data_IF_752664274276
#
_entry.id   IF_752664274276
#
_cell.length_a   1.000
_cell.length_b   1.000
_cell.length_c   1.000
_cell.angle_alpha   90.00
_cell.angle_beta   90.00
_cell.angle_gamma   90.00
#
_symmetry.space_group_name_H-M   'P 1'
#
loop_
_entity.id
_entity.type
_entity.pdbx_description
1 polymer ?
#
# COMPACT_ATOMS: atom_id res chain seq x y z
N UNK A 1 -62.96 9.53 0.49
CA UNK A 1 -63.42 8.71 -0.87
C UNK A 1 -62.74 9.93 -1.75
N UNK A 2 -62.24 9.46 -2.95
CA UNK A 2 -61.50 10.27 -3.92
C UNK A 2 -62.63 10.25 -5.14
N UNK A 3 -63.23 11.48 -6.04
CA UNK A 3 -63.89 11.31 -7.14
C UNK A 3 -63.34 10.80 -8.24
N UNK A 4 -63.50 9.65 -9.02
CA UNK A 4 -62.28 8.97 -9.70
C UNK A 4 -62.92 9.85 -11.05
N UNK A 5 -61.91 10.36 -12.22
CA UNK A 5 -62.26 10.95 -12.98
C UNK A 5 -62.33 9.43 -14.38
N UNK A 6 -63.55 9.44 -15.35
CA UNK A 6 -63.38 8.59 -16.75
C UNK A 6 -61.72 8.80 -16.82
N UNK A 7 -60.98 7.54 -17.06
CA UNK A 7 -59.72 7.61 -16.85
C UNK A 7 -58.64 7.37 -15.77
N UNK A 8 -59.02 7.42 -14.99
CA UNK A 8 -58.14 7.84 -13.66
C UNK A 8 -57.45 6.32 -13.53
N UNK A 9 -55.55 6.61 -13.16
CA UNK A 9 -55.02 5.17 -13.04
C UNK A 9 -54.66 5.31 -11.92
N UNK A 10 -53.51 4.75 -11.20
CA UNK A 10 -52.71 4.43 -9.98
C UNK A 10 -51.95 5.82 -9.86
N UNK A 11 -51.23 6.15 -11.20
CA UNK A 11 -50.17 7.24 -11.06
C UNK A 11 -51.13 8.28 -11.24
N UNK A 12 -52.34 8.78 -11.92
CA UNK A 12 -53.14 9.59 -11.76
C UNK A 12 -53.91 10.19 -10.00
N UNK A 13 -54.17 9.03 -9.50
CA UNK A 13 -54.92 9.07 -8.22
C UNK A 13 -53.15 9.42 -7.04
N UNK A 14 -52.25 9.08 -7.14
CA UNK A 14 -51.22 8.98 -6.48
C UNK A 14 -50.55 10.28 -6.26
N UNK A 15 -50.89 11.05 -7.55
CA UNK A 15 -50.86 12.59 -7.67
C UNK A 15 -51.60 13.53 -7.47
N UNK A 16 -52.41 12.65 -6.22
CA UNK A 16 -53.78 13.82 -6.34
C UNK A 16 -54.19 13.13 -4.45
N UNK A 17 -52.98 12.60 -4.06
CA UNK A 17 -53.22 12.30 -2.58
C UNK A 17 -52.14 12.54 -1.66
N UNK A 18 -52.02 12.57 -0.86
CA UNK A 18 -51.14 12.48 0.53
C UNK A 18 -50.69 10.94 0.66
N UNK A 19 -49.38 10.30 -0.49
CA UNK A 19 -49.24 8.74 0.39
C UNK A 19 -48.15 9.43 1.40
N UNK A 20 -48.23 7.93 1.79
CA UNK A 20 -47.31 8.02 3.40
C UNK A 20 -45.94 7.74 2.63
N UNK A 21 -45.18 8.41 3.43
CA UNK A 21 -43.35 9.21 2.41
C UNK A 21 -43.07 8.02 1.53
N UNK A 22 -42.48 7.88 0.46
CA UNK A 22 -41.46 7.38 -0.40
C UNK A 22 -42.14 6.16 -1.02
N UNK A 23 -42.28 5.64 -2.15
CA UNK A 23 -42.92 5.08 -3.04
C UNK A 23 -42.38 3.81 -2.90
N UNK A 24 -41.13 3.45 -2.42
CA UNK A 24 -40.31 2.44 -2.15
C UNK A 24 -40.47 1.69 -0.66
N UNK A 25 -41.47 2.65 -0.19
CA UNK A 25 -41.50 1.58 0.98
C UNK A 25 -43.10 1.71 1.52
N UNK A 26 -43.79 1.03 0.26
CA UNK A 26 -45.42 1.15 0.53
C UNK A 26 -45.88 0.65 -1.03
N UNK A 27 -46.20 -0.86 -0.35
CA UNK A 27 -46.93 -1.53 -1.46
C UNK A 27 -48.75 -0.90 -1.36
N UNK A 28 -48.75 -1.00 -2.48
CA UNK A 28 -50.19 -0.56 -3.38
C UNK A 28 -51.17 -2.02 -3.64
N UNK A 29 -51.99 -1.77 -3.17
CA UNK A 29 -53.17 -2.95 -3.13
C UNK A 29 -54.19 -2.67 -3.42
N UNK A 30 -54.97 -3.22 -4.68
CA UNK A 30 -56.34 -2.54 -5.19
C UNK A 30 -57.13 -3.54 -5.04
N UNK A 31 -58.46 -3.36 -4.17
CA UNK A 31 -59.19 -4.28 -3.83
C UNK A 31 -60.61 -3.87 -4.87
N UNK A 32 -60.86 -5.01 -5.82
CA UNK A 32 -61.89 -4.87 -6.72
C UNK A 32 -63.05 -5.77 -6.25
N UNK A 33 -64.36 -5.94 -6.30
CA UNK A 33 -65.35 -6.66 -5.97
C UNK A 33 -65.24 -7.52 -6.89
N UNK A 34 -65.54 -8.76 -6.21
CA UNK A 34 -65.56 -9.79 -6.85
C UNK A 34 -63.72 -10.91 -7.63
N UNK A 35 -63.06 -10.03 -7.61
CA UNK A 35 -61.65 -10.12 -7.98
C UNK A 35 -60.61 -10.38 -6.78
N UNK A 36 -59.73 -10.88 -7.41
CA UNK A 36 -58.31 -11.48 -6.32
C UNK A 36 -57.49 -9.69 -6.37
N UNK A 37 -57.15 -9.53 -5.12
CA UNK A 37 -56.45 -8.51 -4.67
C UNK A 37 -55.42 -8.48 -5.46
N UNK A 38 -55.23 -7.29 -6.31
CA UNK A 38 -54.61 -6.80 -7.46
C UNK A 38 -53.33 -6.09 -6.65
N UNK A 39 -51.60 -6.67 -7.07
CA UNK A 39 -50.79 -6.04 -6.18
C UNK A 39 -50.10 -4.84 -7.56
N UNK A 40 -49.32 -3.28 -7.15
CA UNK A 40 -49.14 -2.45 -8.03
C UNK A 40 -48.26 -2.53 -7.80
N UNK A 41 -46.55 -2.60 -8.09
CA UNK A 41 -45.67 -2.22 -7.86
C UNK A 41 -45.85 -0.42 -8.13
N UNK A 42 -46.13 0.42 -7.15
CA UNK A 42 -46.04 2.34 -6.75
C UNK A 42 -44.80 2.82 -7.86
N UNK A 43 -43.86 2.09 -7.28
CA UNK A 43 -42.55 2.86 -8.10
C UNK A 43 -42.29 2.58 -9.68
N UNK A 44 -42.09 1.09 -9.92
CA UNK A 44 -42.35 0.29 -11.15
C UNK A 44 -43.52 1.54 -12.03
N UNK A 45 -44.72 1.70 -11.77
CA UNK A 45 -45.86 2.98 -12.47
C UNK A 45 -45.34 4.20 -12.28
N UNK A 46 -44.80 4.63 -11.29
CA UNK A 46 -44.67 6.34 -11.03
C UNK A 46 -43.05 6.43 -12.11
N UNK A 47 -42.67 5.59 -12.54
CA UNK A 47 -41.18 5.39 -13.29
C UNK A 47 -41.89 5.04 -14.93
N UNK A 48 -42.97 4.79 -14.49
CA UNK A 48 -43.42 4.43 -16.47
C UNK A 48 -42.66 2.92 -17.09
N UNK A 49 -42.57 2.07 -16.19
CA UNK A 49 -41.91 0.86 -16.42
C UNK A 49 -42.81 0.16 -17.17
N UNK A 50 -42.40 -0.32 -18.65
CA UNK A 50 -43.35 -1.05 -18.99
C UNK A 50 -44.18 -2.79 -18.47
N UNK A 51 -45.00 -3.01 -18.10
CA UNK A 51 -45.98 -3.91 -17.47
C UNK A 51 -45.82 -3.48 -15.91
N UNK A 52 -45.67 -2.38 -15.42
CA UNK A 52 -46.24 -2.09 -14.17
C UNK A 52 -47.41 -1.93 -13.27
N UNK A 53 -48.08 -1.57 -14.25
CA UNK A 53 -49.75 -1.64 -14.22
C UNK A 53 -50.04 -0.37 -15.30
N UNK A 54 -50.91 -1.24 -15.92
CA UNK A 54 -52.01 -0.44 -17.15
C UNK A 54 -53.67 -0.60 -17.02
N UNK A 55 -53.79 -0.95 -15.75
CA UNK A 55 -55.30 -0.91 -16.14
C UNK A 55 -55.79 0.55 -14.93
N UNK A 56 -57.11 0.46 -15.34
CA UNK A 56 -57.87 1.31 -15.11
C UNK A 56 -58.79 1.44 -13.67
N UNK A 57 -58.59 2.71 -12.80
CA UNK A 57 -59.73 2.46 -11.28
C UNK A 57 -60.62 2.35 -11.81
N UNK A 58 -61.70 1.56 -11.13
CA UNK A 58 -63.09 1.38 -11.47
C UNK A 58 -63.91 2.25 -10.29
N UNK A 59 -64.88 2.76 -10.40
CA UNK A 59 -65.41 2.66 -8.99
C UNK A 59 -65.75 1.79 -7.94
N UNK A 60 -66.10 2.09 -6.64
CA UNK A 60 -65.62 1.42 -5.54
C UNK A 60 -64.86 0.72 -5.37
N UNK A 61 -63.14 0.78 -6.00
CA UNK A 61 -62.01 -0.24 -6.10
C UNK A 61 -61.72 0.56 -4.38
N UNK A 62 -61.60 0.14 -3.69
CA UNK A 62 -60.56 0.13 -2.36
C UNK A 62 -59.03 0.05 -2.66
N UNK A 63 -58.18 1.17 -2.34
CA UNK A 63 -57.08 1.22 -2.88
C UNK A 63 -55.84 1.15 -1.05
N UNK A 64 -55.65 0.32 -0.98
CA UNK A 64 -54.54 0.28 0.18
C UNK A 64 -53.39 0.09 -0.21
N UNK A 65 -52.82 0.97 1.02
CA UNK A 65 -51.43 1.72 0.73
C UNK A 65 -50.71 1.16 2.17
N UNK A 66 -49.88 -0.38 2.42
CA UNK A 66 -49.57 -0.63 3.15
C UNK A 66 -48.05 -0.27 3.66
N UNK A 67 -47.68 -0.20 4.36
CA UNK A 67 -46.18 0.64 4.98
C UNK A 67 -45.64 -0.79 4.54
N UNK A 68 -44.56 -0.97 3.62
CA UNK A 68 -43.21 -2.35 3.56
C UNK A 68 -42.38 -2.02 4.76
N UNK A 69 -42.44 -3.47 5.85
CA UNK A 69 -41.00 -3.07 6.59
C UNK A 69 -40.37 -2.49 6.41
N UNK A 70 -39.22 -1.82 7.24
CA UNK A 70 -38.16 -1.50 7.08
C UNK A 70 -37.05 -1.41 8.50
N UNK A 71 -36.13 -1.06 8.25
CA UNK A 71 -34.97 -0.95 9.02
C UNK A 71 -34.56 -0.27 9.04
N UNK A 72 -34.10 0.91 10.09
CA UNK A 72 -32.87 1.62 9.99
C UNK A 72 -31.26 1.72 10.15
N UNK A 73 -30.82 2.40 8.93
CA UNK A 73 -28.86 1.53 9.27
C UNK A 73 -28.37 3.30 8.85
N UNK A 74 -27.65 3.49 9.08
CA UNK A 74 -26.68 4.70 9.42
C UNK A 74 -25.82 5.04 8.54
N UNK A 75 -25.51 5.84 7.53
CA UNK A 75 -24.46 5.78 6.51
C UNK A 75 -23.76 7.29 6.84
N UNK A 76 -22.01 6.74 6.68
CA UNK A 76 -21.38 7.75 6.88
C UNK A 76 -20.26 7.71 5.63
N UNK A 77 -20.09 9.03 5.16
CA UNK A 77 -19.20 9.36 3.94
C UNK A 77 -20.05 9.88 2.52
N UNK A 78 -19.44 9.29 1.37
CA UNK A 78 -20.23 10.34 0.44
C UNK A 78 -20.79 9.42 0.18
N UNK A 79 -21.98 9.43 0.50
CA UNK A 79 -22.99 8.42 -0.01
C UNK A 79 -24.47 9.59 -0.36
N UNK A 80 -25.30 8.86 -1.14
CA UNK A 80 -26.52 10.15 -1.77
C UNK A 80 -27.19 10.30 -0.45
N UNK A 81 -27.46 9.74 0.30
CA UNK A 81 -27.98 10.09 1.12
C UNK A 81 -27.19 9.43 2.75
N UNK A 82 -27.15 10.56 3.82
CA UNK A 82 -25.93 10.18 4.94
C UNK A 82 -27.28 9.94 5.99
N UNK A 83 -26.99 9.79 7.28
CA UNK A 83 -26.95 10.22 8.06
C UNK A 83 -27.63 9.00 8.65
N UNK A 84 -29.19 9.15 9.57
CA UNK A 84 -30.05 7.54 9.56
C UNK A 84 -30.87 7.38 8.36
N UNK A 85 -30.62 6.29 7.77
CA UNK A 85 -31.92 6.04 6.27
C UNK A 85 -32.82 4.48 6.71
N UNK A 86 -34.02 4.83 6.16
CA UNK A 86 -34.99 3.67 5.95
C UNK A 86 -34.79 3.10 5.53
N UNK A 87 -34.14 1.89 5.34
CA UNK A 87 -34.10 0.95 4.30
C UNK A 87 -35.26 -0.46 4.09
N UNK A 88 -35.76 -0.71 3.11
CA UNK A 88 -36.57 -1.83 3.42
C UNK A 88 -36.21 -3.06 3.79
N UNK A 89 -36.55 -3.78 4.60
CA UNK A 89 -36.11 -4.93 4.88
C UNK A 89 -35.68 -6.51 4.06
N UNK A 90 -35.00 -6.92 4.64
CA UNK A 90 -34.19 -7.63 3.55
C UNK A 90 -33.60 -7.61 1.95
N UNK A 91 -33.34 -5.87 2.02
CA UNK A 91 -32.19 -5.24 1.08
C UNK A 91 -30.83 -5.71 1.53
N UNK A 92 -30.10 -5.93 0.11
CA UNK A 92 -28.65 -6.23 0.04
C UNK A 92 -27.93 -4.61 0.42
N UNK A 93 -27.12 -4.31 0.56
CA UNK A 93 -26.15 -3.27 0.65
C UNK A 93 -26.33 -2.54 -0.89
N UNK A 94 -26.35 -3.01 -1.88
CA UNK A 94 -26.21 -2.92 -3.17
C UNK A 94 -27.68 -1.86 -3.44
N UNK A 95 -28.53 -2.90 -3.21
CA UNK A 95 -29.35 -2.42 -3.58
C UNK A 95 -30.28 -1.51 -2.93
N UNK A 96 -29.64 -1.17 -1.54
CA UNK A 96 -30.00 -0.14 -0.65
C UNK A 96 -29.36 1.32 -1.35
N UNK A 97 -27.84 0.69 -1.73
CA UNK A 97 -26.97 1.94 -2.07
C UNK A 97 -27.69 2.79 -3.15
N UNK A 98 -28.44 2.03 -3.74
CA UNK A 98 -29.02 1.99 -5.50
C UNK A 98 -30.15 3.03 -5.03
N UNK A 99 -31.01 2.72 -4.19
CA UNK A 99 -32.35 3.59 -3.49
C UNK A 99 -31.69 5.06 -3.20
N UNK A 100 -30.52 5.09 -2.12
CA UNK A 100 -30.43 6.50 -1.86
C UNK A 100 -29.59 7.44 -2.58
N UNK A 101 -29.40 6.85 -3.63
CA UNK A 101 -28.30 7.77 -4.61
C UNK A 101 -27.32 7.39 -5.20
N UNK A 102 -26.80 6.15 -4.70
CA UNK A 102 -25.62 5.90 -4.67
C UNK A 102 -24.63 5.96 -3.72
N UNK A 103 -23.08 5.94 -4.50
CA UNK A 103 -21.91 6.27 -3.70
C UNK A 103 -21.83 7.54 -4.39
N UNK A 104 -21.08 9.01 -3.72
CA UNK A 104 -20.29 9.91 -5.03
C UNK A 104 -19.41 9.74 -4.97
N UNK A 105 -18.60 9.29 -6.07
CA UNK A 105 -17.19 9.47 -6.57
C UNK A 105 -16.11 10.26 -5.97
N UNK A 106 -16.04 10.48 -5.21
CA UNK A 106 -14.63 10.57 -4.94
C UNK A 106 -13.69 10.87 -5.91
N UNK A 107 -12.41 11.41 -5.88
CA UNK A 107 -11.68 11.47 -7.09
C UNK A 107 -11.16 9.76 -7.39
N UNK A 108 -11.26 8.74 -6.39
CA UNK A 108 -10.95 7.28 -7.04
C UNK A 108 -12.30 6.34 -7.81
N UNK A 109 -11.47 5.48 -8.14
CA UNK A 109 -12.51 4.73 -8.92
C UNK A 109 -13.01 3.60 -8.10
N UNK A 110 -14.66 3.02 -7.74
CA UNK A 110 -15.37 2.44 -7.01
C UNK A 110 -14.78 1.21 -7.17
N UNK A 111 -13.50 0.58 -7.88
CA UNK A 111 -13.22 -0.98 -8.15
C UNK A 111 -12.03 -1.11 -6.53
N UNK A 112 -11.47 0.16 -6.45
CA UNK A 112 -10.78 0.00 -5.16
C UNK A 112 -11.06 -0.06 -3.68
N UNK A 113 -12.31 0.77 -3.54
CA UNK A 113 -13.25 1.04 -2.55
C UNK A 113 -14.21 0.08 -1.82
N UNK A 114 -13.67 0.02 -0.49
CA UNK A 114 -14.81 -1.05 0.60
C UNK A 114 -16.04 -0.10 1.13
N UNK A 115 -16.77 -0.75 1.56
CA UNK A 115 -17.85 -0.44 2.59
C UNK A 115 -17.61 -1.22 3.53
N UNK A 116 -17.25 -0.63 4.67
CA UNK A 116 -17.20 -0.96 6.11
C UNK A 116 -18.80 -1.46 6.81
N UNK A 117 -19.14 -2.37 6.83
CA UNK A 117 -20.77 -2.15 7.95
C UNK A 117 -20.25 -3.04 9.21
N UNK A 118 -20.56 -1.78 10.00
CA UNK A 118 -20.27 -2.05 11.17
C UNK A 118 -21.75 -2.79 11.92
N UNK A 119 -21.54 -3.96 12.47
CA UNK A 119 -22.95 -4.36 13.14
C UNK A 119 -22.64 -4.64 14.53
N UNK A 120 -23.24 -4.22 15.13
CA UNK A 120 -22.80 -4.69 17.15
C UNK A 120 -21.05 -4.08 16.83
N UNK A 121 -20.35 -5.18 17.75
CA UNK A 121 -19.04 -5.53 17.79
C UNK A 121 -18.42 -5.80 16.20
N UNK A 122 -19.15 -6.76 15.17
CA UNK A 122 -18.42 -7.07 13.99
C UNK A 122 -17.91 -6.09 12.86
N UNK A 123 -17.23 -5.80 12.31
CA UNK A 123 -16.93 -5.00 11.11
C UNK A 123 -16.60 -6.13 10.32
N UNK A 124 -18.15 -5.86 8.85
CA UNK A 124 -18.04 -6.72 7.86
C UNK A 124 -17.33 -5.96 6.49
N UNK A 125 -16.55 -6.04 5.62
CA UNK A 125 -16.06 -5.61 4.48
C UNK A 125 -17.10 -6.19 3.31
N UNK A 126 -17.18 -4.99 2.50
CA UNK A 126 -17.67 -5.58 1.06
C UNK A 126 -17.20 -4.74 0.08
N UNK A 127 -16.86 -5.04 -1.02
CA UNK A 127 -16.72 -4.05 -1.98
C UNK A 127 -17.62 -2.74 -2.34
N UNK A 128 -17.36 -1.89 -2.88
CA UNK A 128 -18.20 -0.74 -2.86
C UNK A 128 -18.84 -0.87 -4.39
N UNK A 129 -18.14 -1.47 -5.26
CA UNK A 129 -18.67 -2.34 -6.76
C UNK A 129 -18.84 -3.56 -6.16
N UNK A 130 -20.70 -3.62 -7.12
CA UNK A 130 -21.02 -5.02 -7.04
C UNK A 130 -20.68 -5.76 -8.63
N UNK A 131 -19.82 -7.05 -8.14
CA UNK A 131 -19.23 -8.10 -8.97
C UNK A 131 -20.20 -9.05 -9.33
N UNK A 132 -20.51 -9.46 -10.68
CA UNK A 132 -21.87 -10.41 -10.82
C UNK A 132 -21.85 -11.19 -10.29
N UNK A 133 -21.24 -12.45 -9.61
CA UNK A 133 -21.41 -13.22 -9.02
C UNK A 133 -21.62 -13.56 -7.41
N UNK A 134 -21.29 -12.17 -7.01
CA UNK A 134 -20.76 -11.34 -5.25
C UNK A 134 -22.70 -11.19 -5.00
N UNK A 135 -23.18 -12.00 -4.30
CA UNK A 135 -23.60 -11.93 -3.05
C UNK A 135 -23.99 -10.68 -2.53
N UNK A 136 -24.91 -9.84 -2.46
CA UNK A 136 -24.80 -8.87 -1.32
C UNK A 136 -24.83 -9.07 0.28
N UNK A 137 -24.21 -8.08 0.71
CA UNK A 137 -25.25 -8.31 2.42
C UNK A 137 -26.55 -7.62 2.60
N UNK A 138 -26.95 -8.67 2.83
CA UNK A 138 -28.77 -7.97 3.57
C UNK A 138 -28.08 -7.31 5.10
N UNK A 139 -28.51 -6.12 4.90
CA UNK A 139 -28.34 -4.93 5.97
C UNK A 139 -29.23 -5.73 7.28
N UNK A 140 -28.98 -5.56 8.35
CA UNK A 140 -30.07 -5.82 9.78
C UNK A 140 -29.71 -4.19 10.35
N UNK A 141 -30.59 -3.82 11.19
CA UNK A 141 -31.45 -3.01 12.20
C UNK A 141 -30.18 -2.72 12.86
N UNK A 142 -29.94 -1.17 12.86
CA UNK A 142 -29.11 -0.62 13.61
C UNK A 142 -27.71 -0.59 12.59
N UNK A 143 -27.01 -1.17 11.84
CA UNK A 143 -26.02 -1.42 10.66
C UNK A 143 -25.27 0.52 10.33
N UNK A 144 -23.52 -0.01 10.66
CA UNK A 144 -23.27 1.42 10.03
C UNK A 144 -22.52 1.44 9.28
N UNK A 145 -22.98 1.59 7.93
CA UNK A 145 -22.34 1.37 6.54
C UNK A 145 -21.32 2.92 6.10
N UNK A 146 -20.36 2.38 6.18
CA UNK A 146 -18.68 3.45 5.99
C UNK A 146 -18.38 3.09 4.55
N UNK A 147 -17.80 4.49 3.96
CA UNK A 147 -17.00 3.89 2.72
C UNK A 147 -15.62 4.29 3.22
N UNK A 148 -14.68 3.20 3.24
CA UNK A 148 -13.46 3.08 3.21
C UNK A 148 -12.48 3.31 1.84
N UNK A 149 -12.29 4.20 2.00
CA UNK A 149 -11.20 4.99 0.20
C UNK A 149 -9.64 4.68 1.15
N UNK A 150 -9.18 3.89 0.29
CA UNK A 150 -7.56 3.91 0.57
C UNK A 150 -6.80 5.09 -0.11
N UNK A 151 -6.04 5.64 1.00
CA UNK A 151 -5.53 7.32 0.42
C UNK A 151 -4.26 6.73 -0.29
N UNK A 152 -4.89 6.99 -1.35
CA UNK A 152 -3.58 7.19 -2.21
C UNK A 152 -2.84 8.02 -2.75
N UNK A 153 -1.30 7.19 -2.50
CA UNK A 153 -0.04 8.33 -2.41
C UNK A 153 0.55 8.42 -3.45
N UNK A 154 1.23 9.17 -4.44
CA UNK A 154 1.74 9.33 -5.12
C UNK A 154 3.64 9.21 -4.39
N UNK A 155 4.59 8.15 -5.25
CA UNK A 155 5.50 7.76 -4.54
C UNK A 155 6.64 7.63 -5.79
N UNK A 156 8.06 7.87 -5.80
CA UNK A 156 8.46 7.81 -7.46
C UNK A 156 10.12 6.75 -6.92
N UNK A 157 10.06 5.60 -7.64
CA UNK A 157 11.43 4.65 -7.68
C UNK A 157 11.95 4.89 -8.60
N UNK A 158 13.21 5.10 -8.23
CA UNK A 158 14.61 5.31 -9.44
C UNK A 158 15.84 4.40 -9.40
N UNK A 159 16.78 4.86 -9.63
CA UNK A 159 18.06 4.49 -9.98
C UNK A 159 17.96 2.87 -10.39
N UNK A 160 18.54 1.98 -10.19
CA UNK A 160 18.69 0.54 -10.65
C UNK A 160 17.67 -0.34 -10.10
N UNK A 161 16.81 0.02 -10.09
CA UNK A 161 15.46 -0.40 -10.22
C UNK A 161 14.85 -1.43 -11.41
N UNK A 162 14.16 -2.43 -11.87
CA UNK A 162 13.49 -3.09 -12.96
C UNK A 162 12.96 -1.88 -13.62
N UNK A 163 11.75 -1.34 -12.99
CA UNK A 163 11.26 -0.55 -13.47
C UNK A 163 11.56 1.07 -12.66
N UNK A 164 11.65 1.83 -13.13
CA UNK A 164 12.19 3.21 -12.20
C UNK A 164 10.70 4.30 -12.96
N UNK A 165 10.10 4.74 -12.45
CA UNK A 165 9.34 5.85 -12.67
C UNK A 165 8.40 6.56 -11.27
N UNK A 166 7.03 7.05 -11.19
CA UNK A 166 6.56 7.17 -10.79
C UNK A 166 4.83 6.20 -10.37
N UNK A 167 5.06 5.89 -9.32
CA UNK A 167 3.97 4.89 -8.46
C UNK A 167 2.58 5.57 -7.61
N UNK A 168 1.86 5.37 -8.43
CA UNK A 168 0.52 5.56 -7.58
C UNK A 168 0.15 4.93 -7.08
N UNK A 169 -0.02 4.49 -5.26
CA UNK A 169 -0.44 3.49 -4.69
C UNK A 169 -1.24 3.78 -3.76
N UNK A 170 -1.78 2.64 -2.91
CA UNK A 170 -2.42 3.39 -1.74
C UNK A 170 -0.98 3.05 -0.72
N UNK A 171 -1.28 3.74 0.51
CA UNK A 171 -0.45 4.81 1.54
C UNK A 171 -0.47 3.26 2.33
N UNK A 172 -1.35 2.60 2.83
CA UNK A 172 -1.00 0.90 3.43
C UNK A 172 0.06 -0.21 2.56
N UNK A 173 0.23 0.59 1.37
CA UNK A 173 1.27 -1.02 0.68
C UNK A 173 2.42 -0.94 1.25
N UNK A 174 2.77 -2.23 1.27
CA UNK A 174 4.06 -2.59 1.66
C UNK A 174 4.91 -1.75 0.90
N UNK A 175 6.07 -2.23 1.46
CA UNK A 175 7.30 -1.19 0.53
C UNK A 175 7.78 -2.35 -0.32
N UNK A 176 7.72 -3.80 -0.10
CA UNK A 176 8.69 -4.81 -0.81
C UNK A 176 6.85 -4.80 -2.04
N UNK A 177 5.77 -4.66 -1.95
CA UNK A 177 4.72 -4.69 -2.88
C UNK A 177 5.20 -3.75 -3.57
N UNK A 178 5.54 -2.82 -3.25
CA UNK A 178 5.95 -1.31 -4.30
C UNK A 178 7.05 -1.60 -4.82
N UNK A 179 8.23 -1.85 -4.55
CA UNK A 179 9.21 -2.75 -5.04
C UNK A 179 8.80 -3.75 -6.04
N UNK A 180 8.21 -4.68 -6.03
CA UNK A 180 7.46 -5.79 -6.93
C UNK A 180 6.85 -4.93 -8.06
N UNK A 181 5.82 -4.10 -8.01
CA UNK A 181 5.35 -3.06 -8.82
C UNK A 181 6.64 -2.76 -9.76
N UNK A 182 7.43 -2.28 -9.10
CA UNK A 182 8.82 -1.58 -9.95
C UNK A 182 9.78 -2.87 -10.36
N UNK A 183 9.08 -3.87 -10.45
CA UNK A 183 9.70 -4.96 -11.22
C UNK A 183 11.09 -5.58 -10.23
N UNK A 184 10.92 -5.10 -8.93
CA UNK A 184 12.16 -5.39 -8.00
C UNK A 184 13.44 -4.60 -8.47
N UNK A 185 14.72 -5.13 -8.04
CA UNK A 185 15.78 -4.55 -8.42
C UNK A 185 16.14 -4.90 -9.81
N UNK A 186 16.70 -4.10 -10.39
CA UNK A 186 17.34 -3.91 -12.28
C UNK A 186 18.71 -5.04 -11.94
N UNK A 187 18.91 -5.97 -13.56
CA UNK A 187 20.18 -6.47 -13.25
C UNK A 187 21.58 -6.00 -12.23
N UNK A 188 21.76 -5.27 -12.26
CA UNK A 188 22.60 -4.28 -11.41
C UNK A 188 22.08 -3.66 -10.18
N UNK A 189 21.06 -4.27 -9.95
CA UNK A 189 20.44 -2.97 -8.44
C UNK A 189 20.71 -4.34 -7.22
N UNK A 190 20.50 -3.70 -6.12
CA UNK A 190 20.35 -4.08 -4.57
C UNK A 190 19.16 -3.57 -4.06
N UNK A 191 17.92 -4.43 -3.51
CA UNK A 191 17.06 -4.01 -2.74
C UNK A 191 17.62 -4.18 -1.16
N UNK A 192 18.39 -4.46 -0.81
CA UNK A 192 19.20 -3.96 0.69
C UNK A 192 19.99 -3.14 0.41
N UNK A 193 19.52 -1.94 1.58
CA UNK A 193 19.89 -0.35 1.18
C UNK A 193 19.32 0.55 0.92
N UNK A 194 17.68 0.25 -0.09
CA UNK A 194 17.38 1.26 -0.94
C UNK A 194 17.25 2.34 -0.24
N UNK A 195 17.67 3.81 -0.98
CA UNK A 195 17.56 5.22 -0.11
C UNK A 195 16.41 5.57 -0.40
N UNK A 196 15.82 6.02 0.61
CA UNK A 196 14.21 6.61 0.95
C UNK A 196 15.04 8.18 1.27
N UNK A 197 14.38 9.23 0.37
CA UNK A 197 14.48 10.62 0.26
C UNK A 197 13.03 10.71 0.94
N UNK A 198 12.36 11.26 2.65
CA UNK A 198 11.55 11.78 2.69
C UNK A 198 11.14 12.96 3.63
N UNK A 199 10.91 14.45 3.53
CA UNK A 199 10.88 15.65 4.35
C UNK A 199 12.41 16.16 4.23
N UNK A 200 13.43 15.88 3.47
CA UNK A 200 14.79 16.33 3.36
C UNK A 200 15.64 15.50 4.13
N UNK A 201 15.14 13.89 4.81
CA UNK A 201 16.08 13.27 5.43
C UNK A 201 16.32 12.27 4.61
N UNK A 202 16.91 11.48 4.60
CA UNK A 202 17.63 10.09 3.55
C UNK A 202 17.71 9.12 4.87
N UNK A 203 17.07 7.41 4.55
CA UNK A 203 16.72 6.35 5.41
C UNK A 203 17.38 5.42 4.32
N UNK A 204 17.89 4.42 5.51
CA UNK A 204 18.10 3.54 4.09
C UNK A 204 16.88 2.39 5.15
N UNK A 205 16.51 1.81 3.80
CA UNK A 205 15.56 0.86 3.53
C UNK A 205 15.65 -0.59 3.56
N UNK A 206 15.60 -1.30 4.02
CA UNK A 206 15.63 -2.84 3.42
C UNK A 206 14.17 -3.42 2.67
N UNK A 207 14.48 -3.65 1.50
CA UNK A 207 13.11 -3.94 0.53
C UNK A 207 13.25 -5.41 0.50
N UNK A 208 13.84 -6.06 0.94
CA UNK A 208 13.89 -7.51 0.67
C UNK A 208 13.36 -8.45 1.18
N UNK A 209 12.90 -7.87 2.55
CA UNK A 209 11.92 -8.33 3.30
C UNK A 209 10.80 -9.95 2.94
N UNK A 210 9.99 -9.93 2.22
CA UNK A 210 9.22 -10.74 2.01
C UNK A 210 10.15 -12.02 0.74
N UNK A 211 10.86 -11.43 0.32
CA UNK A 211 11.64 -12.03 -0.82
C UNK A 211 12.70 -12.94 0.30
N UNK A 212 12.80 -12.81 1.48
CA UNK A 212 14.00 -13.47 2.41
C UNK A 212 13.17 -13.98 3.27
N UNK A 213 11.67 -13.77 3.25
CA UNK A 213 11.07 -14.59 4.40
C UNK A 213 11.31 -13.98 5.86
N UNK A 214 12.10 -12.88 5.77
CA UNK A 214 11.57 -12.04 7.15
C UNK A 214 10.59 -11.37 7.19
N UNK A 215 10.06 -10.60 8.15
CA UNK A 215 9.02 -10.23 8.07
C UNK A 215 9.01 -8.34 7.83
N UNK A 216 8.03 -7.76 6.63
CA UNK A 216 8.28 -7.02 6.29
C UNK A 216 8.65 -5.74 7.07
N UNK A 217 9.69 -4.86 6.43
CA UNK A 217 9.71 -3.72 7.28
C UNK A 217 8.63 -2.85 8.30
N UNK A 218 8.30 -2.43 9.36
CA UNK A 218 7.51 -1.33 9.76
C UNK A 218 7.28 -0.16 8.94
N UNK A 219 7.67 0.32 8.22
CA UNK A 219 8.13 1.21 7.30
C UNK A 219 6.35 1.24 6.47
N UNK A 220 5.83 2.61 6.53
CA UNK A 220 4.84 2.92 6.05
C UNK A 220 5.13 4.24 4.79
N UNK A 221 4.66 3.72 3.70
CA UNK A 221 4.97 4.71 2.48
C UNK A 221 3.98 6.14 3.01
N UNK A 222 4.69 7.19 2.41
CA UNK A 222 4.15 8.57 2.48
C UNK A 222 4.43 9.25 0.89
N UNK A 223 2.94 10.33 0.92
CA UNK A 223 2.70 10.79 0.13
C UNK A 223 4.30 11.97 -0.75
N UNK A 224 4.64 11.53 -1.29
CA UNK A 224 5.78 12.31 -2.00
C UNK A 224 7.41 11.60 -1.42
N UNK A 225 7.32 10.02 -0.82
CA UNK A 225 7.86 9.46 -0.88
C UNK A 225 9.16 9.28 -2.37
N UNK A 226 10.44 9.49 -2.37
CA UNK A 226 11.67 9.22 -3.13
C UNK A 226 12.71 7.83 -2.81
N UNK A 227 12.37 6.80 -3.55
CA UNK A 227 12.92 5.94 -3.50
C UNK A 227 13.95 5.49 -4.36
N UNK A 228 15.42 5.79 -4.13
CA UNK A 228 16.55 5.46 -4.83
C UNK A 228 16.63 4.05 -4.54
N UNK A 229 17.18 3.23 -5.63
CA UNK A 229 17.58 1.64 -6.02
C UNK A 229 19.01 1.90 -5.84
N UNK A 230 19.85 1.52 -5.23
CA UNK A 230 21.59 1.61 -5.61
C UNK A 230 21.77 0.77 -6.22
N UNK A 231 22.90 0.50 -6.87
CA UNK A 231 23.89 -0.40 -7.63
C UNK A 231 24.04 -1.48 -6.57
N UNK A 232 24.06 -2.41 -6.84
CA UNK A 232 24.77 -4.05 -6.02
C UNK A 232 26.59 -3.42 -6.38
N UNK A 233 26.85 -2.50 -5.63
CA UNK A 233 28.34 -2.35 -5.77
C UNK A 233 28.55 -2.82 -4.60
N UNK A 234 29.66 -4.34 -4.70
CA UNK A 234 30.30 -4.31 -3.75
C UNK A 234 31.32 -3.91 -3.72
N UNK A 235 31.98 -3.25 -2.27
CA UNK A 235 33.03 -2.14 -1.97
C UNK A 235 33.39 -2.80 -1.49
N UNK A 236 34.62 -2.68 -1.23
CA UNK A 236 35.80 -1.89 0.20
C UNK A 236 36.64 -1.00 -0.20
N UNK A 237 37.32 -0.72 1.26
CA UNK A 237 38.17 0.83 1.72
C UNK A 237 39.05 -0.10 1.91
N UNK A 238 40.18 0.70 0.99
CA UNK A 238 41.66 0.51 1.81
C UNK A 238 42.06 1.53 2.11
N UNK A 239 43.28 1.65 3.20
CA UNK A 239 43.78 3.15 4.18
C UNK A 239 44.70 2.33 4.75
N UNK A 240 45.75 3.64 5.19
CA UNK A 240 46.46 3.43 5.90
C UNK A 240 48.19 3.84 5.31
N UNK A 241 48.79 2.62 5.27
CA UNK A 241 50.62 3.20 4.21
C UNK A 241 50.17 2.35 3.30
N UNK A 242 49.00 2.92 2.39
CA UNK A 242 49.13 2.11 0.45
C UNK A 242 49.34 3.57 -0.09
N UNK A 243 49.75 2.93 -1.55
CA UNK A 243 49.89 4.03 -2.18
C UNK A 243 48.75 4.92 -3.00
N UNK A 244 47.90 4.20 -3.06
CA UNK A 244 46.35 4.48 -3.61
C UNK A 244 45.17 4.07 -2.63
N UNK A 245 45.08 4.84 -1.52
CA UNK A 245 44.09 4.54 -0.42
C UNK A 245 42.58 5.17 -1.35
N UNK A 246 41.40 4.62 -0.68
CA UNK A 246 40.34 4.62 -1.20
C UNK A 246 38.90 3.46 -1.51
N UNK A 247 37.75 3.98 -2.09
CA UNK A 247 36.72 3.03 -2.49
C UNK A 247 37.59 1.78 -3.92
N UNK A 248 37.26 0.74 -3.66
CA UNK A 248 37.37 -0.24 -4.62
C UNK A 248 36.38 -1.29 -4.60
N UNK A 249 35.58 -1.11 -6.45
CA UNK A 249 34.14 -1.60 -6.73
C UNK A 249 34.34 -2.67 -7.17
N UNK A 250 34.25 -4.26 -6.59
CA UNK A 250 34.16 -5.25 -7.38
C UNK A 250 33.24 -6.25 -7.86
N UNK A 251 33.22 -6.83 -8.20
CA UNK A 251 32.18 -7.66 -9.29
C UNK A 251 31.28 -9.02 -8.09
N UNK A 252 30.20 -9.12 -8.72
CA UNK A 252 29.15 -10.19 -7.76
C UNK A 252 29.87 -11.37 -7.81
N UNK A 253 30.09 -12.12 -6.63
CA UNK A 253 30.84 -13.34 -6.68
C UNK A 253 32.41 -14.01 -6.88
N UNK A 254 32.57 -12.39 -7.24
CA UNK A 254 34.36 -12.35 -6.87
C UNK A 254 35.00 -12.61 -5.36
N UNK A 255 35.65 -13.39 -5.37
CA UNK A 255 36.01 -14.03 -3.41
C UNK A 255 37.71 -12.24 -4.08
N UNK A 256 37.47 -11.53 -2.88
CA UNK A 256 38.47 -10.61 -2.66
C UNK A 256 39.18 -10.98 -1.52
N UNK A 257 40.35 -11.22 -1.41
CA UNK A 257 41.42 -11.27 -0.14
C UNK A 257 42.25 -9.61 0.04
N UNK A 258 43.01 -9.58 1.53
CA UNK A 258 43.21 -8.70 1.73
C UNK A 258 45.00 -8.45 1.07
N UNK A 259 45.73 -9.78 0.42
CA UNK A 259 46.18 -8.93 -0.69
C UNK A 259 45.71 -8.52 -1.93
N UNK A 260 44.59 -9.28 -2.49
CA UNK A 260 44.09 -8.51 -3.70
C UNK A 260 43.80 -7.52 -3.36
N UNK A 261 42.99 -6.67 -2.72
CA UNK A 261 43.08 -5.44 -2.51
C UNK A 261 44.29 -4.14 -1.95
N UNK A 262 45.34 -4.90 -1.37
CA UNK A 262 46.38 -4.47 -1.35
C UNK A 262 47.19 -4.13 -2.86
N UNK A 263 47.13 -4.98 -3.83
CA UNK A 263 47.82 -4.88 -4.57
C UNK A 263 46.72 -3.61 -5.69
N UNK A 264 45.61 -4.33 -5.57
CA UNK A 264 44.45 -3.32 -6.28
C UNK A 264 44.94 -1.58 -6.07
N UNK A 265 45.24 -1.32 -4.76
CA UNK A 265 45.81 -0.28 -4.23
C UNK A 265 47.17 -0.07 -4.27
N UNK A 266 47.88 -0.52 -5.20
CA UNK A 266 49.14 0.16 -5.50
C UNK A 266 50.44 -0.73 -4.66
N UNK A 267 49.89 -1.42 -3.39
CA UNK A 267 51.19 -1.97 -2.61
C UNK A 267 51.42 -1.15 -1.51
N UNK A 268 52.26 -1.32 -0.46
CA UNK A 268 52.40 -0.54 0.55
C UNK A 268 53.48 0.63 -0.01
N UNK A 269 53.14 1.90 1.37
CA UNK A 269 53.78 3.16 0.95
C UNK A 269 55.42 2.63 1.91
N UNK A 270 56.25 3.17 1.34
CA UNK A 270 58.09 2.60 1.82
C UNK A 270 58.07 3.07 3.18
N UNK A 271 56.92 3.41 4.10
CA UNK A 271 56.69 3.23 5.74
C UNK A 271 55.64 2.32 6.31
N UNK A 272 54.88 1.79 5.04
CA UNK A 272 53.60 0.71 5.90
C UNK A 272 54.29 -0.71 5.83
N UNK A 273 53.83 -1.67 7.48
CA UNK A 273 54.45 -2.49 7.51
C UNK A 273 53.01 -3.68 7.28
N UNK A 274 53.09 -4.98 6.88
CA UNK A 274 51.74 -5.52 6.60
C UNK A 274 51.90 -6.68 7.55
N UNK A 275 52.76 -6.85 8.76
CA UNK A 275 52.56 -7.28 9.81
C UNK A 275 51.34 -6.64 10.93
N UNK A 276 50.81 -5.91 11.03
CA UNK A 276 49.57 -5.02 11.64
C UNK A 276 48.59 -4.68 10.37
N UNK A 277 47.85 -5.58 10.72
CA UNK A 277 46.95 -5.29 9.59
C UNK A 277 45.62 -5.41 10.11
N UNK A 278 44.49 -3.97 10.22
CA UNK A 278 43.28 -3.85 10.97
C UNK A 278 42.51 -4.36 9.83
N UNK A 279 41.69 -5.12 10.47
CA UNK A 279 40.06 -5.37 9.25
C UNK A 279 38.72 -4.69 9.90
N UNK A 280 38.22 -3.86 9.30
CA UNK A 280 37.06 -3.88 10.19
C UNK A 280 36.03 -4.11 9.62
N UNK A 281 34.52 -4.81 9.79
CA UNK A 281 33.92 -5.56 9.31
C UNK A 281 32.63 -5.34 10.22
N UNK A 282 31.74 -4.55 9.58
CA UNK A 282 30.15 -3.87 9.61
C UNK A 282 29.45 -5.55 10.76
N UNK A 283 28.91 -5.35 11.32
CA UNK A 283 27.93 -6.53 11.76
C UNK A 283 26.82 -5.84 11.44
N UNK A 284 25.49 -7.00 11.76
CA UNK A 284 24.09 -6.70 11.27
C UNK A 284 23.30 -5.38 11.73
N UNK A 285 24.29 -4.78 12.72
CA UNK A 285 23.77 -3.53 13.30
C UNK A 285 24.20 -2.10 13.36
N UNK A 286 25.41 -2.50 12.01
CA UNK A 286 26.22 -1.84 11.68
C UNK A 286 27.33 -0.94 12.33
N UNK A 287 28.02 -2.11 13.68
CA UNK A 287 28.82 -1.77 14.48
C UNK A 287 29.96 -2.45 13.62
N UNK A 288 30.94 -1.77 13.81
CA UNK A 288 32.37 -2.44 12.96
C UNK A 288 33.28 -3.03 14.25
N UNK A 289 33.52 -4.37 13.73
CA UNK A 289 34.55 -5.26 14.78
C UNK A 289 35.91 -5.27 14.29
N UNK A 290 36.47 -5.04 15.00
CA UNK A 290 37.55 -4.73 14.66
C UNK A 290 38.66 -6.69 14.98
N UNK A 291 39.77 -6.78 13.45
CA UNK A 291 40.01 -8.37 13.20
C UNK A 291 41.43 -7.85 12.81
N UNK A 292 42.70 -8.03 14.23
CA UNK A 292 44.08 -7.86 13.55
C UNK A 292 44.34 -9.35 12.79
N UNK A 293 45.58 -9.42 11.46
CA UNK A 293 46.44 -10.04 11.23
C UNK A 293 47.49 -9.50 10.78
N UNK A 294 48.11 -10.54 10.21
CA UNK A 294 49.74 -10.57 9.89
C UNK A 294 49.53 -10.64 8.46
N UNK A 295 49.37 -10.23 7.22
CA UNK A 295 49.25 -10.21 6.12
C UNK A 295 51.11 -10.71 5.58
N UNK A 296 52.22 -9.99 6.24
CA UNK A 296 53.01 -10.20 5.36
C UNK A 296 53.57 -11.97 5.95
N UNK A 297 52.72 -12.80 6.71
CA UNK A 297 53.34 -14.33 6.22
C UNK A 297 52.78 -14.88 5.58
N UNK A 298 51.45 -14.47 5.26
CA UNK A 298 50.98 -14.76 3.53
C UNK A 298 52.00 -14.52 2.35
N UNK A 299 52.68 -13.23 2.17
CA UNK A 299 53.71 -13.23 0.94
C UNK A 299 54.72 -13.52 1.35
N UNK A 300 55.14 -13.63 2.52
CA UNK A 300 56.92 -14.25 2.74
C UNK A 300 56.42 -15.80 2.86
N UNK A 301 55.94 -16.17 3.37
CA UNK A 301 55.62 -17.81 3.90
C UNK A 301 54.86 -18.53 3.53
N UNK A 302 53.64 -17.56 2.77
CA UNK A 302 52.93 -18.44 1.94
C UNK A 302 51.52 -19.25 2.82
N UNK A 303 52.01 -18.58 3.75
CA UNK A 303 50.54 -18.45 5.06
C UNK A 303 49.23 -18.33 4.65
N UNK A 304 48.27 -19.32 3.71
CA UNK A 304 47.15 -18.81 3.26
C UNK A 304 46.08 -18.40 4.35
N UNK A 305 46.41 -18.62 5.75
CA UNK A 305 45.56 -18.43 7.12
C UNK A 305 45.60 -17.09 7.53
N UNK A 306 46.93 -16.59 6.80
CA UNK A 306 47.10 -14.87 6.91
C UNK A 306 46.38 -14.03 6.08
N UNK A 307 45.90 -14.35 5.27
CA UNK A 307 45.39 -13.56 3.50
C UNK A 307 43.88 -13.61 4.03
N UNK A 308 42.98 -13.14 5.30
CA UNK A 308 41.75 -12.82 4.99
C UNK A 308 40.67 -12.95 4.14
N UNK A 309 39.41 -13.48 3.77
CA UNK A 309 38.76 -13.05 2.73
C UNK A 309 37.52 -11.93 3.04
N UNK A 310 37.57 -11.04 2.18
CA UNK A 310 37.09 -9.75 2.40
C UNK A 310 35.77 -9.90 1.68
N UNK A 311 34.83 -8.78 2.45
CA UNK A 311 33.50 -8.79 2.59
C UNK A 311 33.04 -7.74 1.87
N UNK A 312 31.93 -7.49 1.58
CA UNK A 312 31.18 -5.99 0.76
C UNK A 312 31.34 -5.19 2.11
N UNK A 313 31.54 -4.30 2.29
CA UNK A 313 31.54 -3.05 3.01
C UNK A 313 32.76 -3.09 4.02
N UNK A 314 33.67 -4.10 4.34
CA UNK A 314 34.70 -4.05 4.95
C UNK A 314 35.76 -2.95 4.63
N UNK A 315 36.80 -2.00 5.80
CA UNK A 315 37.42 -1.45 5.84
C UNK A 315 39.20 -2.04 6.42
N UNK A 316 39.94 -1.92 5.55
CA UNK A 316 41.20 -2.65 5.51
C UNK A 316 42.23 -1.19 5.41
N UNK A 317 42.73 -1.44 7.00
CA UNK A 317 43.73 -0.86 7.34
C UNK A 317 45.36 -0.96 7.13
N UNK A 318 45.85 -1.40 6.20
CA UNK A 318 47.27 -1.50 5.89
C UNK A 318 48.47 -0.97 6.07
N UNK A 319 49.23 -1.28 7.23
CA UNK A 319 49.79 -0.67 8.22
C UNK A 319 49.13 0.02 9.57
N UNK A 320 49.25 -0.52 10.69
CA UNK A 320 49.14 0.37 12.09
C UNK A 320 49.08 1.88 11.89
N UNK A 321 48.48 2.35 11.84
CA UNK A 321 48.42 3.97 11.92
C UNK A 321 48.97 4.09 13.24
N UNK A 322 50.16 5.11 14.05
CA UNK A 322 49.98 5.03 15.41
C UNK A 322 49.79 5.66 15.99
N UNK A 323 48.89 6.01 17.01
CA UNK A 323 47.59 6.74 17.96
C UNK A 323 46.55 6.70 17.09
N UNK A 324 45.92 6.04 16.61
CA UNK A 324 44.58 5.99 15.99
C UNK A 324 43.85 4.87 17.07
N UNK A 325 43.16 5.44 17.56
CA UNK A 325 41.87 4.35 18.32
C UNK A 325 40.72 4.30 18.06
N UNK A 326 40.35 2.84 17.72
CA UNK A 326 39.24 2.77 17.38
C UNK A 326 38.18 3.73 17.66
N UNK A 327 37.79 4.42 18.42
CA UNK A 327 37.23 5.53 18.37
C UNK A 327 37.42 6.43 17.64
N UNK A 328 38.45 6.79 16.85
CA UNK A 328 39.20 7.63 15.92
C UNK A 328 38.62 7.45 14.74
N UNK A 329 38.83 6.14 14.85
CA UNK A 329 38.54 5.22 13.18
C UNK A 329 37.40 5.42 13.02
N UNK A 330 36.32 5.21 14.34
CA UNK A 330 35.12 5.01 13.89
C UNK A 330 34.27 6.45 13.86
N UNK A 331 34.88 7.58 14.17
CA UNK A 331 34.81 9.35 14.08
C UNK A 331 35.27 9.59 12.05
N UNK A 332 36.08 8.82 12.16
CA UNK A 332 36.93 9.04 10.72
C UNK A 332 35.65 8.72 9.78
N UNK A 333 35.15 7.21 9.95
CA UNK A 333 34.38 6.77 9.28
C UNK A 333 33.14 7.28 9.14
N UNK A 334 32.56 8.01 10.13
CA UNK A 334 31.43 8.59 10.21
C UNK A 334 31.38 9.46 9.06
N UNK A 335 32.52 10.38 9.26
CA UNK A 335 32.75 11.72 8.79
C UNK A 335 32.42 11.28 7.06
N UNK A 336 33.19 10.44 6.86
CA UNK A 336 33.49 9.84 5.00
C UNK A 336 32.18 9.05 4.73
N UNK A 337 31.13 8.53 5.11
CA UNK A 337 30.23 8.09 4.83
C UNK A 337 29.38 9.50 4.80
N UNK A 338 29.77 10.69 5.45
CA UNK A 338 29.03 12.17 5.34
C UNK A 338 29.52 12.84 4.01
N UNK A 339 30.83 12.38 3.62
CA UNK A 339 31.36 13.09 2.49
C UNK A 339 31.04 12.31 1.28
N UNK A 340 30.99 11.03 1.08
CA UNK A 340 30.72 10.29 0.17
C UNK A 340 28.95 10.22 -0.23
N UNK A 341 28.24 10.54 0.49
CA UNK A 341 27.08 10.71 0.31
C UNK A 341 26.55 12.18 -0.45
N UNK A 342 27.39 13.66 0.14
CA UNK A 342 27.83 14.69 -0.58
C UNK A 342 28.19 14.81 -2.06
N UNK A 343 29.05 14.07 -2.20
CA UNK A 343 30.17 14.26 -2.87
C UNK A 343 29.73 13.92 -4.29
N UNK A 344 28.63 12.53 -4.45
CA UNK A 344 28.19 12.12 -5.90
C UNK A 344 26.56 12.61 -6.27
N UNK A 345 26.52 14.16 -5.82
CA UNK A 345 25.33 15.26 -6.47
C UNK A 345 25.74 15.44 -7.73
#
# INVERSE_FOLDING_TARGET
MIDLTPQMDVRQLVARISVPSDPDMVDVIIYRRGETPIKVDLWAVLQDKPGAWNGLLQPEDIIAFLPKPFIRVWFIGPFGSTGEVKVRQGWDVYETLASIGGVDPAPMTLDEAQLLVRRGPEMLRVPAKKHPEQRGLVLEPGDVVMLDQPKMIRVIVTGFAGASGEFIVREDLPLSQLMLKAQGAGPQGTLQGVLLFRGGEILRVDATGPLTGQPPSQFRLQDGDFFYVPKNERFLYAFGEVNTPGKYVFQDGERIFAADLLAQAGGTTDRGSLRRVLLLRPDETGRYQPTRFNLDEFIKDGNVKANPELRPGDLVFFGEPKGLTLQTIAQLIGGMFLFDSIVRR
#
